data_IF_747476142126
#
_entry.id   IF_747476142126
#
_cell.length_a   1.000
_cell.length_b   1.000
_cell.length_c   1.000
_cell.angle_alpha   90.00
_cell.angle_beta   90.00
_cell.angle_gamma   90.00
#
_symmetry.space_group_name_H-M   'P 1'
#
loop_
_entity.id
_entity.type
_entity.pdbx_description
1 polymer ?
#
# COMPACT_ATOMS: atom_id res chain seq x y z
N UNK A 1 0.43 -21.92 -18.60
CA UNK A 1 1.02 -20.80 -17.51
C UNK A 1 2.72 -20.91 -17.14
N UNK A 2 2.32 -22.20 -15.85
CA UNK A 2 3.70 -22.64 -15.68
C UNK A 2 5.29 -22.48 -16.95
N UNK A 3 4.83 -23.05 -18.28
CA UNK A 3 6.06 -23.43 -19.53
C UNK A 3 5.84 -21.33 -19.63
N UNK A 4 5.15 -20.20 -19.62
CA UNK A 4 5.54 -19.28 -19.72
C UNK A 4 6.00 -18.53 -18.87
N UNK A 5 5.94 -18.45 -17.22
CA UNK A 5 6.54 -18.12 -16.17
C UNK A 5 7.84 -18.25 -16.27
N UNK A 6 8.38 -19.86 -16.67
CA UNK A 6 9.40 -20.23 -16.88
C UNK A 6 10.32 -19.80 -17.91
N UNK A 7 9.78 -19.11 -19.04
CA UNK A 7 10.60 -19.12 -20.56
C UNK A 7 10.78 -16.99 -19.71
N UNK A 8 9.94 -16.81 -19.41
CA UNK A 8 10.09 -15.40 -18.55
C UNK A 8 11.35 -14.95 -17.52
N UNK A 9 11.36 -16.57 -16.78
CA UNK A 9 12.43 -16.36 -15.83
C UNK A 9 13.83 -16.70 -16.54
N UNK A 10 13.60 -17.55 -17.16
CA UNK A 10 14.61 -17.83 -18.20
C UNK A 10 15.56 -16.50 -19.01
N UNK A 11 14.79 -15.75 -19.43
CA UNK A 11 14.81 -14.65 -20.10
C UNK A 11 15.83 -13.46 -19.23
N UNK A 12 15.00 -13.54 -18.33
CA UNK A 12 16.02 -12.69 -17.06
C UNK A 12 16.99 -13.08 -16.52
N UNK A 13 17.26 -14.56 -17.28
CA UNK A 13 18.96 -14.96 -17.00
C UNK A 13 18.97 -15.80 -15.46
N UNK A 14 17.48 -16.07 -15.39
CA UNK A 14 17.80 -18.00 -14.60
C UNK A 14 17.59 -19.02 -15.19
N UNK A 15 18.94 -20.16 -14.23
CA UNK A 15 18.91 -20.84 -14.35
C UNK A 15 17.68 -21.89 -14.52
N UNK A 16 17.13 -22.70 -15.42
CA UNK A 16 15.68 -23.96 -15.07
C UNK A 16 15.85 -24.37 -14.17
N UNK A 17 16.95 -24.93 -13.52
CA UNK A 17 16.99 -25.27 -11.98
C UNK A 17 15.60 -24.29 -11.09
N UNK A 18 17.02 -23.05 -11.14
CA UNK A 18 16.36 -21.99 -9.86
C UNK A 18 15.17 -21.46 -10.41
N UNK A 19 14.69 -21.32 -12.04
CA UNK A 19 13.27 -20.71 -12.00
C UNK A 19 12.58 -21.94 -11.54
N UNK A 20 12.66 -22.79 -11.85
CA UNK A 20 11.66 -23.99 -11.75
C UNK A 20 11.29 -23.85 -9.83
N UNK A 21 12.57 -23.48 -9.34
CA UNK A 21 12.50 -23.83 -7.76
C UNK A 21 11.90 -22.55 -7.37
N UNK A 22 12.21 -21.57 -7.51
CA UNK A 22 11.49 -20.23 -6.88
C UNK A 22 10.21 -20.00 -8.21
N UNK A 23 9.93 -19.81 -8.97
CA UNK A 23 8.01 -20.06 -8.89
C UNK A 23 7.43 -21.04 -8.61
N UNK A 24 7.87 -22.30 -8.12
CA UNK A 24 6.90 -23.58 -7.07
C UNK A 24 7.05 -22.66 -6.26
N UNK A 25 7.83 -21.98 -5.70
CA UNK A 25 7.54 -21.14 -4.05
C UNK A 25 6.72 -20.22 -4.52
N UNK A 26 6.66 -19.24 -5.22
CA UNK A 26 5.98 -17.92 -5.47
C UNK A 26 3.90 -18.45 -5.48
N UNK A 27 4.06 -19.60 -6.58
CA UNK A 27 2.71 -20.00 -6.83
C UNK A 27 2.31 -20.68 -5.34
N UNK A 28 2.58 -21.28 -4.70
CA UNK A 28 2.39 -21.64 -3.93
C UNK A 28 1.93 -20.68 -2.50
N UNK A 29 2.66 -19.86 -2.83
CA UNK A 29 2.68 -18.49 -1.69
C UNK A 29 1.47 -17.70 -1.80
N UNK A 30 1.16 -17.82 -3.30
CA UNK A 30 0.02 -16.91 -4.07
C UNK A 30 -1.41 -18.16 -4.01
N UNK A 31 -1.03 -19.28 -3.11
CA UNK A 31 -2.38 -20.01 -3.46
C UNK A 31 -2.88 -20.65 -5.35
N UNK A 32 -1.77 -20.19 -5.75
CA UNK A 32 -2.32 -20.49 -7.20
C UNK A 32 -1.45 -21.77 -8.45
N UNK A 33 -0.72 -22.90 -7.23
CA UNK A 33 0.05 -24.10 -7.59
C UNK A 33 -1.09 -25.05 -8.71
N UNK A 34 -2.58 -24.61 -8.62
CA UNK A 34 -3.00 -25.76 -9.43
C UNK A 34 -2.82 -24.62 -10.92
N UNK A 35 -2.66 -23.10 -11.06
CA UNK A 35 -2.30 -22.85 -12.18
C UNK A 35 -1.48 -23.54 -13.65
N UNK A 36 -0.58 -23.85 -12.84
CA UNK A 36 0.99 -24.63 -13.67
C UNK A 36 0.40 -25.24 -15.04
N UNK A 37 -0.33 -26.11 -14.77
CA UNK A 37 -1.29 -26.64 -16.12
C UNK A 37 -2.11 -25.95 -16.92
N UNK A 38 -2.61 -24.63 -16.22
CA UNK A 38 -3.79 -24.18 -17.15
C UNK A 38 -2.99 -23.71 -18.24
N UNK A 39 -3.51 -23.15 -19.56
CA UNK A 39 -3.79 -22.28 -20.74
C UNK A 39 -3.82 -20.65 -20.00
N UNK A 40 -3.02 -19.70 -20.72
CA UNK A 40 -2.70 -18.46 -20.38
C UNK A 40 -4.35 -17.91 -20.58
N UNK A 41 -4.97 -18.27 -21.40
CA UNK A 41 -6.78 -17.81 -21.92
C UNK A 41 -7.51 -18.31 -21.17
N UNK A 42 -7.44 -19.54 -19.95
CA UNK A 42 -8.02 -19.25 -19.35
C UNK A 42 -8.29 -18.73 -17.60
N UNK A 43 -6.98 -18.15 -17.82
CA UNK A 43 -6.92 -17.02 -16.57
C UNK A 43 -7.78 -15.76 -16.67
N UNK A 44 -8.44 -15.66 -15.94
CA UNK A 44 -9.60 -14.57 -15.61
C UNK A 44 -8.14 -13.03 -14.99
N UNK A 45 -8.56 -11.93 -15.39
CA UNK A 45 -7.93 -10.74 -15.31
C UNK A 45 -6.87 -10.78 -14.14
N UNK A 46 -7.58 -10.83 -12.79
CA UNK A 46 -7.06 -10.86 -11.58
C UNK A 46 -5.73 -12.16 -11.40
N UNK A 47 -6.85 -13.45 -11.88
CA UNK A 47 -5.60 -14.69 -12.21
C UNK A 47 -4.14 -14.17 -13.02
N UNK A 48 -3.91 -13.48 -14.55
CA UNK A 48 -3.26 -12.92 -14.83
C UNK A 48 -2.12 -11.61 -14.18
N UNK A 49 -2.99 -11.22 -13.89
CA UNK A 49 -2.28 -9.77 -12.78
C UNK A 49 -1.32 -10.59 -11.44
N UNK A 50 -1.74 -11.47 -11.09
CA UNK A 50 -1.00 -13.00 -10.12
C UNK A 50 0.03 -13.32 -10.95
N UNK A 51 -0.13 -13.60 -12.16
CA UNK A 51 1.18 -14.74 -12.43
C UNK A 51 2.26 -13.15 -12.84
N UNK A 52 1.42 -12.43 -13.81
CA UNK A 52 2.56 -11.27 -13.97
C UNK A 52 2.93 -10.88 -12.86
N UNK A 53 2.64 -10.21 -11.68
CA UNK A 53 3.46 -9.75 -10.47
C UNK A 53 4.64 -10.62 -10.33
N UNK A 54 4.14 -12.02 -10.65
CA UNK A 54 5.24 -13.25 -9.88
C UNK A 54 6.28 -13.24 -10.97
N UNK A 55 6.20 -13.55 -12.25
CA UNK A 55 6.97 -13.23 -13.29
C UNK A 55 7.92 -12.09 -13.53
N UNK A 56 7.42 -10.82 -12.61
CA UNK A 56 8.28 -9.47 -12.70
C UNK A 56 9.27 -9.99 -11.62
N UNK A 57 8.89 -10.65 -10.42
CA UNK A 57 9.62 -10.57 -9.09
C UNK A 57 10.20 -11.42 -8.99
N UNK A 58 10.48 -12.83 -9.53
CA UNK A 58 10.78 -14.66 -9.41
C UNK A 58 12.31 -14.21 -9.71
N UNK A 59 12.84 -13.21 -10.54
CA UNK A 59 14.17 -13.15 -10.96
C UNK A 59 15.19 -11.88 -9.73
N UNK A 60 13.95 -11.93 -8.82
CA UNK A 60 14.88 -10.33 -7.63
C UNK A 60 15.59 -9.51 -8.35
N UNK A 61 14.78 -8.79 -8.93
CA UNK A 61 15.15 -7.92 -9.62
C UNK A 61 15.84 -6.58 -8.52
N UNK A 62 16.79 -5.90 -8.82
CA UNK A 62 17.19 -4.51 -8.09
C UNK A 62 16.38 -3.36 -8.22
N UNK A 63 15.48 -3.23 -9.41
CA UNK A 63 14.79 -2.40 -9.78
C UNK A 63 13.54 -2.38 -9.93
N UNK A 64 12.50 -2.30 -9.79
CA UNK A 64 10.95 -2.52 -10.23
C UNK A 64 10.02 -1.12 -10.77
N UNK A 65 9.79 -1.45 -12.10
CA UNK A 65 8.54 -0.31 -12.25
C UNK A 65 7.28 -1.20 -12.15
N UNK A 66 6.32 -0.56 -11.20
CA UNK A 66 4.87 -1.20 -11.05
C UNK A 66 3.71 0.25 -11.51
N UNK A 67 3.20 0.04 -12.25
CA UNK A 67 2.22 0.92 -12.96
C UNK A 67 0.46 0.37 -12.28
N UNK A 68 0.15 1.07 -11.20
CA UNK A 68 -1.21 0.81 -10.85
C UNK A 68 -1.18 -0.61 -10.47
N UNK A 69 -0.67 -1.38 -9.56
CA UNK A 69 0.09 -3.05 -9.45
C UNK A 69 -1.22 -2.87 -8.45
N UNK A 70 -2.13 -2.37 -7.16
CA UNK A 70 -3.17 -3.18 -7.10
C UNK A 70 -4.72 -3.01 -7.98
N UNK A 71 -4.62 -2.29 -9.06
CA UNK A 71 -5.88 -2.21 -9.87
C UNK A 71 -6.06 -3.66 -10.55
N UNK A 72 -7.51 -3.97 -9.92
CA UNK A 72 -8.15 -4.97 -10.35
C UNK A 72 -8.01 -6.11 -9.42
N UNK A 73 -7.50 -6.16 -8.62
CA UNK A 73 -7.44 -7.15 -6.77
C UNK A 73 -8.66 -7.05 -6.26
N UNK A 74 -8.73 -8.07 -5.84
CA UNK A 74 -9.66 -7.55 -4.54
C UNK A 74 -8.65 -7.59 -3.48
N UNK A 75 -9.10 -6.65 -2.32
CA UNK A 75 -8.86 -6.27 -1.13
C UNK A 75 -7.84 -7.31 -0.92
N UNK A 76 -7.97 -9.18 -0.77
CA UNK A 76 -7.17 -9.72 0.12
C UNK A 76 -5.83 -9.63 -0.87
N UNK A 77 -6.21 -9.72 -2.48
CA UNK A 77 -5.02 -10.33 -3.05
C UNK A 77 -4.15 -8.75 -3.23
N UNK A 78 -4.71 -7.64 -2.59
CA UNK A 78 -3.83 -6.67 -3.31
C UNK A 78 -2.90 -6.29 -1.42
N UNK A 79 -3.76 -6.91 -0.56
CA UNK A 79 -3.26 -6.54 0.63
C UNK A 79 -1.77 -7.60 0.32
N UNK A 80 -1.89 -8.90 0.05
CA UNK A 80 -1.20 -9.90 -0.60
C UNK A 80 0.31 -9.14 -1.34
N UNK A 81 -0.33 -8.55 -2.66
CA UNK A 81 0.75 -7.58 -3.21
C UNK A 81 1.40 -6.28 -2.22
N UNK A 82 0.88 -5.77 -1.39
CA UNK A 82 1.08 -4.91 -1.03
C UNK A 82 2.66 -5.35 0.11
N UNK A 83 2.81 -6.08 0.76
CA UNK A 83 3.00 -7.01 1.79
C UNK A 83 3.99 -7.49 0.80
N UNK A 84 4.20 -8.65 -0.31
CA UNK A 84 5.56 -8.79 -1.33
C UNK A 84 5.99 -7.13 -1.65
N UNK A 85 6.03 -6.31 -1.81
CA UNK A 85 6.45 -5.07 -2.52
C UNK A 85 6.78 -4.74 -0.99
N UNK A 86 6.84 -4.31 0.39
CA UNK A 86 7.37 -4.26 1.47
C UNK A 86 8.22 -5.14 1.91
N UNK A 87 8.23 -6.33 1.50
CA UNK A 87 9.41 -7.14 1.98
C UNK A 87 10.48 -7.29 0.78
N UNK A 88 10.33 -6.99 -0.63
CA UNK A 88 11.33 -6.49 -1.03
C UNK A 88 12.11 -5.34 -1.35
N UNK A 89 11.18 -4.47 -0.76
CA UNK A 89 11.82 -3.01 -0.17
C UNK A 89 12.93 -3.12 0.86
N UNK A 90 12.12 -4.04 1.45
CA UNK A 90 13.28 -4.41 2.89
C UNK A 90 14.20 -5.32 1.97
N UNK A 91 14.60 -6.06 1.52
CA UNK A 91 15.48 -6.75 0.60
C UNK A 91 16.38 -5.93 0.09
N UNK A 92 15.97 -4.58 -0.12
CA UNK A 92 17.49 -3.66 -1.06
C UNK A 92 16.81 -3.36 -2.50
N UNK A 93 15.71 -3.76 -3.24
CA UNK A 93 15.14 -3.74 -3.94
C UNK A 93 14.62 -2.34 -4.03
N UNK A 94 14.76 -1.42 -4.98
CA UNK A 94 14.19 -0.11 -5.54
C UNK A 94 13.34 -0.16 -6.26
N UNK A 95 11.89 0.56 -5.68
CA UNK A 95 10.24 0.24 -6.07
C UNK A 95 10.30 1.69 -6.86
N UNK A 96 9.60 2.08 -7.98
CA UNK A 96 8.96 3.35 -9.09
C UNK A 96 7.50 2.28 -8.59
N UNK A 97 6.23 2.99 -8.47
CA UNK A 97 5.05 2.53 -8.66
C UNK A 97 4.49 3.96 -8.90
N UNK A 98 3.43 3.44 -9.81
CA UNK A 98 2.52 4.92 -10.00
C UNK A 98 0.98 4.45 -9.53
N UNK A 99 0.30 5.10 -8.95
CA UNK A 99 -0.90 4.96 -8.18
C UNK A 99 -1.55 6.33 -8.04
N UNK A 100 -2.72 5.98 -7.74
CA UNK A 100 -3.93 7.22 -7.58
C UNK A 100 -4.47 7.22 -6.23
N UNK A 101 -4.55 5.95 -5.22
CA UNK A 101 -4.55 5.57 -4.36
C UNK A 101 -3.54 6.32 -2.91
N UNK A 102 -3.62 7.08 -2.39
CA UNK A 102 -3.03 7.89 -1.30
C UNK A 102 -2.61 6.97 -0.12
N UNK A 103 -3.17 6.36 0.19
CA UNK A 103 -3.20 5.40 1.29
C UNK A 103 -2.06 4.27 1.03
N UNK A 104 -1.97 3.66 -0.28
CA UNK A 104 -1.17 3.16 -0.94
C UNK A 104 0.28 4.01 -0.79
N UNK A 105 0.25 5.20 -1.04
CA UNK A 105 1.31 6.12 -1.09
C UNK A 105 2.15 6.46 0.21
N UNK A 106 1.34 6.59 1.54
CA UNK A 106 1.98 6.43 2.75
C UNK A 106 2.42 5.48 3.81
N UNK A 107 1.58 4.29 2.73
CA UNK A 107 2.60 3.27 3.27
C UNK A 107 3.58 2.21 2.87
N UNK A 108 3.90 2.68 1.58
CA UNK A 108 4.75 1.85 0.75
C UNK A 108 5.93 3.06 0.26
N UNK A 109 5.28 4.31 0.04
CA UNK A 109 5.98 5.39 -0.15
C UNK A 109 7.42 5.92 0.72
N UNK A 110 8.28 5.82 0.41
CA UNK A 110 9.33 6.70 1.23
C UNK A 110 9.54 8.40 0.11
N UNK A 111 9.42 8.57 -1.09
CA UNK A 111 8.89 9.45 -1.47
C UNK A 111 8.10 9.65 -2.50
N UNK A 112 7.53 11.12 -3.11
CA UNK A 112 6.78 11.04 -3.99
C UNK A 112 7.29 11.52 -5.06
N UNK A 113 6.87 11.53 -6.15
CA UNK A 113 6.38 12.50 -7.67
C UNK A 113 4.96 13.03 -8.27
N UNK A 114 4.37 13.93 -7.48
CA UNK A 114 3.06 14.54 -8.11
C UNK A 114 2.81 14.83 -9.34
N UNK A 115 2.19 14.35 -10.37
CA UNK A 115 1.98 15.25 -11.53
C UNK A 115 0.65 15.27 -11.56
N UNK A 116 1.09 16.49 -11.98
CA UNK A 116 -0.81 16.90 -12.69
C UNK A 116 -0.73 17.73 -14.10
N UNK A 117 -1.62 17.55 -14.54
CA UNK A 117 -1.61 18.35 -16.58
C UNK A 117 -0.26 17.90 -17.29
N UNK A 118 0.52 17.21 -16.66
CA UNK A 118 2.31 17.12 -17.11
C UNK A 118 3.15 18.01 -16.30
N UNK A 119 3.09 18.34 -15.58
CA UNK A 119 3.66 19.25 -14.32
C UNK A 119 3.82 18.69 -13.51
N UNK A 120 5.36 18.50 -12.85
CA UNK A 120 5.89 18.18 -11.67
C UNK A 120 5.03 19.37 -10.77
N UNK A 121 4.04 19.02 -9.72
CA UNK A 121 3.32 19.71 -8.75
C UNK A 121 3.88 19.76 -7.18
N UNK A 122 4.29 18.94 -6.63
CA UNK A 122 4.87 18.33 -5.43
C UNK A 122 6.20 17.33 -5.90
N UNK A 123 7.28 17.21 -5.16
CA UNK A 123 8.33 16.36 -4.49
C UNK A 123 8.80 16.06 -3.47
N UNK A 124 8.85 15.07 -3.05
CA UNK A 124 10.12 15.24 -1.54
C UNK A 124 9.42 13.76 -0.33
N UNK A 125 10.04 13.57 0.47
CA UNK A 125 9.54 12.32 1.29
C UNK A 125 7.84 12.61 2.06
N UNK A 126 8.08 11.39 1.93
CA UNK A 126 6.46 11.28 2.27
C UNK A 126 5.54 12.27 3.97
N UNK A 127 6.89 11.69 4.63
CA UNK A 127 6.89 12.08 6.12
C UNK A 127 6.97 13.88 6.04
N UNK A 128 8.05 14.76 5.04
CA UNK A 128 7.66 16.04 4.83
C UNK A 128 6.83 16.51 3.97
N UNK A 129 6.17 16.01 3.42
CA UNK A 129 5.21 16.50 2.60
C UNK A 129 3.94 16.32 3.25
N UNK A 130 3.37 15.44 3.89
CA UNK A 130 2.78 15.65 5.73
C UNK A 130 2.67 16.41 6.43
N UNK A 131 3.72 16.25 6.81
CA UNK A 131 4.34 17.81 7.77
C UNK A 131 4.12 18.85 7.25
N UNK A 132 4.40 19.17 6.10
CA UNK A 132 4.38 20.28 5.65
C UNK A 132 3.12 20.99 4.73
N UNK A 133 1.76 20.20 4.21
CA UNK A 133 0.82 20.22 3.91
C UNK A 133 -0.47 19.78 4.27
N UNK A 134 -0.44 18.64 5.76
CA UNK A 134 -1.21 18.09 6.57
C UNK A 134 -2.13 19.30 7.34
N UNK A 135 -3.04 18.83 7.33
CA UNK A 135 -3.65 20.14 8.52
C UNK A 135 -3.60 19.00 9.88
N UNK A 136 -3.42 19.63 10.81
CA UNK A 136 -2.95 19.08 12.17
C UNK A 136 -4.14 18.47 12.77
N UNK A 137 -5.38 17.53 11.86
CA UNK A 137 -6.36 17.06 12.16
C UNK A 137 -6.05 15.34 12.60
N UNK A 138 -6.83 15.33 13.79
CA UNK A 138 -7.38 13.84 14.43
C UNK A 138 -8.29 13.64 14.11
N UNK A 139 -8.48 12.32 13.76
CA UNK A 139 -9.87 11.56 14.26
C UNK A 139 -9.85 10.83 15.28
N UNK A 140 -10.87 11.04 16.26
CA UNK A 140 -10.85 10.58 17.55
C UNK A 140 -12.30 9.84 17.47
N UNK A 141 -12.47 8.11 17.28
CA UNK A 141 -13.66 7.12 17.70
C UNK A 141 -13.46 6.87 19.51
N UNK A 142 -14.25 7.42 19.98
CA UNK A 142 -14.79 6.92 21.46
C UNK A 142 -16.21 6.42 21.89
N UNK A 143 -16.37 5.54 22.71
CA UNK A 143 -17.54 5.40 23.28
C UNK A 143 -18.23 5.81 24.19
N UNK A 144 -19.15 6.01 24.84
CA UNK A 144 -19.73 6.43 26.38
C UNK A 144 -20.56 7.37 25.65
N UNK A 145 -21.03 8.50 26.92
CA UNK A 145 -22.06 9.68 27.04
C UNK A 145 -21.96 10.61 27.16
N UNK A 146 -20.48 11.05 27.31
CA UNK A 146 -19.98 12.01 27.48
C UNK A 146 -19.66 12.46 26.25
N UNK A 147 -19.61 13.85 25.84
CA UNK A 147 -19.16 14.79 25.28
C UNK A 147 -17.73 15.07 24.92
N UNK A 148 -17.16 15.22 24.09
CA UNK A 148 -16.10 15.81 23.94
C UNK A 148 -16.06 17.55 23.87
N UNK A 149 -15.24 18.13 24.64
CA UNK A 149 -15.30 19.78 24.77
C UNK A 149 -14.17 20.04 24.32
N UNK A 150 -13.87 21.27 23.40
CA UNK A 150 -12.95 21.61 22.95
C UNK A 150 -12.01 22.53 24.05
N UNK A 151 -10.43 22.24 23.72
CA UNK A 151 -9.59 22.61 25.05
C UNK A 151 -8.76 23.79 24.28
N UNK A 152 -9.59 24.93 25.07
CA UNK A 152 -8.21 26.21 24.43
C UNK A 152 -6.57 26.05 24.55
N UNK A 153 -5.88 26.15 23.59
CA UNK A 153 -4.46 25.64 23.35
C UNK A 153 -4.30 24.23 23.11
N UNK A 154 -4.85 23.74 22.69
CA UNK A 154 -4.72 22.17 22.48
C UNK A 154 -5.60 21.63 21.31
N UNK A 155 -6.88 21.94 21.13
CA UNK A 155 -7.66 21.40 19.89
C UNK A 155 -9.07 22.14 20.03
N UNK A 156 -9.37 22.20 18.93
CA UNK A 156 -11.26 22.85 18.47
C UNK A 156 -11.11 21.14 17.75
N UNK A 157 -12.91 21.23 17.87
CA UNK A 157 -13.76 20.14 17.45
C UNK A 157 -14.18 20.31 15.82
N UNK A 158 -14.18 19.86 14.79
CA UNK A 158 -14.49 20.20 13.45
C UNK A 158 -15.65 19.29 13.36
N UNK A 159 -16.00 18.05 13.87
CA UNK A 159 -17.10 17.53 13.54
C UNK A 159 -17.07 16.72 14.93
N UNK A 160 -18.95 15.97 15.24
CA UNK A 160 -18.93 15.11 16.17
C UNK A 160 -20.15 14.37 15.41
N UNK A 161 -19.91 13.01 15.20
CA UNK A 161 -21.08 12.53 14.65
C UNK A 161 -21.14 10.88 15.65
N UNK A 162 -22.53 10.73 16.15
CA UNK A 162 -23.01 10.09 17.27
C UNK A 162 -23.64 9.10 16.16
N UNK A 163 -23.19 7.36 16.15
CA UNK A 163 -23.81 6.96 15.98
C UNK A 163 -24.42 5.63 17.35
N UNK A 164 -25.22 5.26 17.64
CA UNK A 164 -25.70 4.73 18.79
C UNK A 164 -24.91 4.58 19.99
N UNK A 165 -23.94 5.77 20.11
CA UNK A 165 -23.24 5.30 21.50
C UNK A 165 -21.69 5.61 21.15
N UNK A 166 -21.26 5.01 20.34
CA UNK A 166 -19.93 5.82 18.90
C UNK A 166 -19.90 6.98 18.34
N UNK A 167 -19.02 7.64 19.27
CA UNK A 167 -18.53 8.80 18.31
C UNK A 167 -17.47 8.95 17.54
N UNK A 168 -17.80 9.58 16.47
CA UNK A 168 -16.32 9.38 15.70
C UNK A 168 -16.26 11.20 15.40
N UNK A 169 -15.26 11.97 16.03
CA UNK A 169 -15.12 13.29 16.12
C UNK A 169 -13.99 13.45 15.33
N UNK A 170 -13.54 14.67 14.36
CA UNK A 170 -12.50 15.32 14.14
C UNK A 170 -12.30 16.50 14.83
N UNK A 171 -10.58 16.36 15.19
CA UNK A 171 -10.01 17.55 16.01
C UNK A 171 -8.98 18.39 14.73
N UNK A 172 -9.05 19.76 15.31
CA UNK A 172 -8.17 20.63 14.63
C UNK A 172 -7.03 20.37 15.72
N UNK A 173 -5.64 20.48 15.86
CA UNK A 173 -4.79 20.37 16.69
C UNK A 173 -4.26 22.07 16.76
N UNK A 174 -3.96 22.45 17.78
CA UNK A 174 -3.36 23.91 17.51
C UNK A 174 -1.98 23.89 17.11
N UNK A 175 -1.33 22.77 18.03
CA UNK A 175 0.28 22.28 17.26
C UNK A 175 0.37 20.65 16.80
N UNK A 176 1.36 20.58 16.33
CA UNK A 176 1.77 19.32 15.92
C UNK A 176 2.13 18.94 16.76
N UNK A 177 2.06 17.33 17.40
CA UNK A 177 2.73 17.40 18.65
C UNK A 177 1.77 16.77 19.60
N UNK A 178 0.27 17.04 19.53
CA UNK A 178 -0.46 17.10 20.69
C UNK A 178 -0.86 16.21 20.89
N UNK A 179 -1.00 15.40 19.63
CA UNK A 179 -1.78 13.73 19.60
C UNK A 179 -2.06 13.26 20.89
N UNK A 180 -0.91 12.87 21.39
CA UNK A 180 -0.63 12.31 22.73
C UNK A 180 -1.52 13.14 23.81
N UNK A 181 -0.98 14.27 23.76
CA UNK A 181 -1.58 15.49 25.03
C UNK A 181 -3.38 15.48 25.01
N UNK A 182 -3.50 15.10 23.86
CA UNK A 182 -5.15 15.48 23.77
C UNK A 182 -5.62 14.08 24.22
N UNK A 183 -5.18 12.76 23.69
CA UNK A 183 -5.75 11.32 24.36
C UNK A 183 -5.49 11.50 26.16
N UNK A 184 -4.67 12.18 26.45
CA UNK A 184 -4.63 11.94 27.97
C UNK A 184 -5.48 13.23 28.56
N UNK A 185 -5.88 13.90 27.98
CA UNK A 185 -7.20 15.09 28.33
C UNK A 185 -8.56 14.56 28.27
N UNK A 186 -8.60 13.98 26.90
CA UNK A 186 -9.85 12.80 26.56
C UNK A 186 -10.03 11.90 27.78
N UNK A 187 -8.84 11.25 28.32
CA UNK A 187 -8.85 10.02 28.71
C UNK A 187 -9.43 10.01 31.05
#
# INVERSE_FOLDING_TARGET
VGDQAMYLAQLKGMSEKDAKNELKKWFIKFGIQDWWKKKVEELSKGMAQKVQFITTIVHKPSLMILDEPFSGFDPVNAELIRKEILELKEQGATIILSTHNMESVEELCDSIALINKSRLVITGGVEDIRRKYGNNHVELIYTGESQLRPEEGMFSILSDANDAGRHTAVLSLDHEGLGNEVLAAVL
#
